data_IF_397986640304
#
_entry.id   IF_397986640304
#
_cell.length_a   1.000
_cell.length_b   1.000
_cell.length_c   1.000
_cell.angle_alpha   90.00
_cell.angle_beta   90.00
_cell.angle_gamma   90.00
#
_symmetry.space_group_name_H-M   'P 1'
#
loop_
_entity.id
_entity.type
_entity.pdbx_description
1 polymer ?
#
# COMPACT_ATOMS: atom_id res chain seq x y z
N UNK A 1 34.39 21.15 -9.78
CA UNK A 1 33.04 20.39 -9.66
C UNK A 1 33.35 19.54 -9.80
N UNK A 2 33.57 18.25 -9.03
CA UNK A 2 33.73 16.97 -8.97
C UNK A 2 32.51 15.93 -9.40
N UNK A 3 32.80 15.41 -10.30
CA UNK A 3 31.44 14.42 -10.41
C UNK A 3 31.30 13.10 -9.84
N UNK A 4 30.38 12.96 -8.85
CA UNK A 4 29.82 12.02 -8.40
C UNK A 4 29.68 10.86 -8.81
N UNK A 5 30.17 9.52 -8.78
CA UNK A 5 30.49 8.36 -9.59
C UNK A 5 29.39 7.46 -9.47
N UNK A 6 28.56 6.32 -9.73
CA UNK A 6 27.62 5.55 -9.51
C UNK A 6 28.33 4.32 -8.28
N UNK A 7 29.41 4.22 -7.76
CA UNK A 7 29.78 3.36 -6.82
C UNK A 7 29.76 4.67 -5.49
N UNK A 8 28.94 5.52 -5.13
CA UNK A 8 29.09 6.37 -4.28
C UNK A 8 27.49 6.19 -3.67
N UNK A 9 26.75 5.74 -4.63
CA UNK A 9 25.39 5.14 -3.95
C UNK A 9 25.05 4.27 -3.20
N UNK A 10 25.32 4.12 -1.99
CA UNK A 10 25.17 2.47 -1.19
C UNK A 10 23.78 2.38 -1.17
N UNK A 11 23.09 1.45 -1.98
CA UNK A 11 21.41 1.05 -1.96
C UNK A 11 20.78 0.76 -1.10
N UNK A 12 21.38 1.36 0.48
CA UNK A 12 20.57 1.30 1.86
C UNK A 12 21.47 2.44 2.49
N UNK A 13 20.57 3.62 2.11
CA UNK A 13 20.73 5.11 2.97
C UNK A 13 21.32 5.21 4.58
N UNK A 14 22.85 5.17 4.45
CA UNK A 14 23.27 4.72 5.66
C UNK A 14 24.87 4.74 5.21
N UNK A 15 25.34 5.62 5.64
CA UNK A 15 26.91 5.36 5.20
C UNK A 15 27.39 5.55 6.69
N UNK A 16 27.60 4.70 7.07
CA UNK A 16 28.54 4.48 8.30
C UNK A 16 28.66 2.55 8.63
N UNK A 17 30.79 2.56 8.28
CA UNK A 17 30.95 1.80 8.61
C UNK A 17 30.81 1.07 10.19
N UNK A 18 30.47 1.30 11.27
CA UNK A 18 30.05 1.22 12.31
C UNK A 18 28.42 0.01 12.06
N UNK A 19 28.13 -0.02 11.40
CA UNK A 19 26.60 -1.25 10.99
C UNK A 19 27.16 -2.61 10.75
N UNK A 20 28.53 -3.01 10.85
CA UNK A 20 29.03 -4.19 10.68
C UNK A 20 29.87 -4.98 11.55
N UNK A 21 29.81 -4.75 12.51
CA UNK A 21 29.79 -5.11 14.04
C UNK A 21 28.84 -4.39 15.68
N UNK A 22 28.83 -5.53 16.42
CA UNK A 22 27.94 -5.38 17.58
C UNK A 22 26.38 -5.79 17.24
N UNK A 23 25.72 -6.59 17.81
CA UNK A 23 25.61 -7.14 19.28
C UNK A 23 24.48 -6.69 20.24
N UNK A 24 23.68 -7.55 20.33
CA UNK A 24 22.07 -7.29 21.04
C UNK A 24 22.78 -6.98 22.43
N UNK A 25 22.65 -5.36 22.44
CA UNK A 25 22.70 -5.14 24.08
C UNK A 25 21.11 -4.27 24.56
N UNK A 26 20.80 -4.38 25.76
CA UNK A 26 19.72 -4.51 26.64
C UNK A 26 18.95 -2.83 26.74
N UNK A 27 17.61 -2.54 26.22
CA UNK A 27 17.43 -0.93 26.34
C UNK A 27 17.86 -0.09 27.70
N UNK A 28 18.05 1.36 27.38
CA UNK A 28 18.36 2.45 28.16
C UNK A 28 17.01 2.56 29.16
N UNK A 29 17.46 2.37 31.05
CA UNK A 29 16.42 2.83 31.66
C UNK A 29 15.85 4.37 31.69
N UNK A 30 14.52 4.61 32.05
CA UNK A 30 14.46 5.72 31.61
C UNK A 30 14.78 6.98 32.62
N UNK A 31 15.37 8.39 31.82
CA UNK A 31 15.66 9.75 31.84
C UNK A 31 14.80 10.48 32.40
N UNK A 32 14.94 11.17 33.58
CA UNK A 32 14.51 11.90 34.29
C UNK A 32 13.67 13.13 33.31
N UNK A 33 12.08 13.58 33.82
CA UNK A 33 11.87 14.41 32.87
C UNK A 33 12.35 16.51 33.63
N UNK A 34 12.73 16.81 32.85
CA UNK A 34 13.21 18.20 33.04
C UNK A 34 11.62 19.66 32.96
N UNK A 35 11.15 19.61 33.61
CA UNK A 35 10.24 20.78 33.06
C UNK A 35 10.69 22.09 32.97
N UNK A 36 10.18 22.85 32.04
CA UNK A 36 11.13 24.30 31.80
C UNK A 36 9.51 24.63 31.28
N UNK A 37 9.13 25.87 31.94
CA UNK A 37 7.94 26.43 31.38
C UNK A 37 8.27 27.04 30.13
N UNK A 38 6.65 27.26 29.13
CA UNK A 38 6.24 27.25 27.99
C UNK A 38 6.50 29.24 28.46
N UNK A 39 7.18 29.93 27.49
CA UNK A 39 7.22 31.16 27.22
C UNK A 39 6.10 31.73 26.15
N UNK A 40 4.97 32.47 26.85
CA UNK A 40 3.72 32.65 25.65
C UNK A 40 4.41 33.80 24.88
N UNK A 41 4.35 33.25 23.15
CA UNK A 41 4.88 33.97 21.94
C UNK A 41 2.95 34.40 21.74
N UNK A 42 2.91 35.35 20.96
CA UNK A 42 2.14 36.75 20.70
C UNK A 42 1.60 35.90 19.19
N UNK A 43 -0.41 35.60 19.35
CA UNK A 43 -0.66 34.79 18.18
C UNK A 43 -0.63 35.81 17.05
N UNK A 44 0.43 34.88 16.29
CA UNK A 44 -0.26 35.89 14.42
C UNK A 44 -1.36 34.47 14.28
N UNK A 45 -1.84 35.26 13.21
CA UNK A 45 -3.18 34.25 12.75
C UNK A 45 -2.34 33.21 11.89
N UNK A 46 -2.81 31.86 12.17
CA UNK A 46 -2.59 30.79 11.13
C UNK A 46 -2.56 31.45 9.92
N UNK A 47 -1.12 31.70 9.31
CA UNK A 47 -1.12 31.70 7.64
C UNK A 47 -2.63 30.67 7.05
N UNK A 48 -3.11 31.20 5.60
CA UNK A 48 -3.79 29.96 5.39
C UNK A 48 -2.87 28.90 4.85
N UNK A 49 -2.91 27.61 4.95
CA UNK A 49 -2.23 26.72 4.83
C UNK A 49 -2.39 26.32 2.89
N UNK A 50 -2.68 27.06 2.58
CA UNK A 50 -3.36 26.85 0.71
C UNK A 50 -3.16 28.07 0.18
N UNK A 51 -2.32 29.19 0.70
CA UNK A 51 -2.17 30.39 0.37
C UNK A 51 -0.35 30.96 0.55
N UNK A 52 -0.08 29.85 -0.46
CA UNK A 52 1.19 30.83 -1.47
C UNK A 52 1.74 29.65 -2.66
N UNK A 53 1.91 29.86 -3.35
CA UNK A 53 2.57 29.26 -4.87
C UNK A 53 3.89 28.67 -4.21
N UNK A 54 3.58 26.97 -3.48
CA UNK A 54 4.55 26.16 -3.25
C UNK A 54 4.13 25.08 -4.67
N UNK A 55 5.85 25.53 -5.30
CA UNK A 55 5.60 24.18 -6.35
C UNK A 55 5.33 22.93 -5.57
N UNK A 56 3.94 22.52 -6.42
CA UNK A 56 3.59 21.27 -6.53
C UNK A 56 4.64 20.21 -6.90
N UNK A 57 4.98 19.22 -5.61
CA UNK A 57 6.44 18.35 -5.77
C UNK A 57 6.22 17.50 -6.75
N UNK A 58 6.76 17.68 -7.60
CA UNK A 58 6.81 16.08 -9.23
C UNK A 58 7.13 15.28 -7.90
N UNK A 59 6.02 14.29 -8.94
CA UNK A 59 5.75 12.84 -8.43
C UNK A 59 6.93 11.83 -8.34
N UNK A 60 6.51 11.11 -7.49
CA UNK A 60 7.54 10.05 -7.06
C UNK A 60 8.28 10.54 -6.11
N UNK A 61 9.73 9.61 -5.33
CA UNK A 61 10.02 9.77 -4.45
C UNK A 61 11.73 10.30 -4.49
N UNK A 62 11.85 11.18 -3.21
CA UNK A 62 13.03 11.81 -3.55
C UNK A 62 14.22 10.76 -4.03
N UNK A 63 14.43 9.58 -3.51
CA UNK A 63 15.23 8.65 -3.67
C UNK A 63 15.21 8.13 -5.31
N UNK A 64 14.08 7.75 -6.36
CA UNK A 64 13.67 7.67 -7.35
C UNK A 64 14.84 9.03 -8.28
N UNK A 65 13.99 10.57 -7.75
CA UNK A 65 15.03 11.51 -8.51
C UNK A 65 16.35 11.54 -8.37
N UNK A 66 16.98 10.93 -7.10
CA UNK A 66 18.38 10.90 -6.89
C UNK A 66 18.74 9.88 -7.96
N UNK A 67 18.57 8.59 -7.86
CA UNK A 67 18.62 7.87 -8.99
C UNK A 67 18.75 7.90 -10.31
N UNK A 68 17.45 8.67 -11.07
CA UNK A 68 17.38 9.76 -12.18
C UNK A 68 18.67 10.58 -12.63
N UNK A 69 18.78 10.96 -11.66
CA UNK A 69 19.96 12.10 -12.48
C UNK A 69 21.02 10.92 -12.29
N UNK A 70 21.31 10.07 -11.57
CA UNK A 70 22.70 9.45 -11.06
C UNK A 70 22.62 8.82 -12.22
N UNK A 71 21.66 8.29 -12.96
CA UNK A 71 21.65 7.12 -14.06
C UNK A 71 21.12 7.95 -15.36
N UNK A 72 21.01 9.42 -15.60
CA UNK A 72 20.59 10.39 -16.63
C UNK A 72 19.57 9.60 -17.53
N UNK A 73 18.46 9.78 -16.39
CA UNK A 73 17.29 9.30 -17.11
C UNK A 73 16.24 10.35 -16.58
N UNK A 74 16.58 11.55 -16.27
CA UNK A 74 15.86 12.14 -16.28
C UNK A 74 14.84 13.06 -17.27
N UNK A 75 15.12 12.96 -18.22
CA UNK A 75 14.15 13.65 -19.03
C UNK A 75 13.20 12.47 -19.58
N UNK A 76 13.57 11.10 -19.41
CA UNK A 76 12.51 9.77 -19.70
C UNK A 76 11.31 9.75 -18.73
N UNK A 77 12.13 9.99 -17.23
CA UNK A 77 11.13 9.72 -15.96
C UNK A 77 10.39 11.43 -15.98
N UNK A 78 10.61 12.68 -16.27
CA UNK A 78 9.55 13.48 -16.46
C UNK A 78 8.55 13.39 -17.76
N UNK A 79 9.19 13.07 -18.73
CA UNK A 79 8.43 12.45 -19.94
C UNK A 79 6.68 11.87 -19.34
N UNK A 80 7.11 10.74 -18.18
CA UNK A 80 6.46 9.60 -17.91
C UNK A 80 5.74 10.12 -17.20
N UNK A 81 6.03 10.89 -15.86
CA UNK A 81 5.07 12.02 -15.57
C UNK A 81 4.18 12.96 -16.09
N UNK A 82 4.51 13.54 -16.69
CA UNK A 82 3.81 14.66 -16.99
C UNK A 82 3.04 13.95 -18.54
N UNK A 83 2.84 12.51 -19.07
CA UNK A 83 2.36 12.10 -19.69
C UNK A 83 1.22 11.17 -19.25
N UNK A 84 1.87 10.42 -18.03
CA UNK A 84 0.85 9.07 -17.99
C UNK A 84 0.36 9.27 -16.25
N UNK A 85 1.03 10.15 -15.43
CA UNK A 85 0.74 10.46 -13.91
C UNK A 85 -0.02 11.44 -13.81
N UNK A 86 -1.42 10.63 -12.85
CA UNK A 86 -2.40 12.44 -12.62
C UNK A 86 -2.21 11.85 -10.77
N UNK A 87 -3.06 13.07 -10.25
CA UNK A 87 -3.17 13.13 -9.16
C UNK A 87 -4.49 12.66 -8.73
N UNK A 88 -5.06 12.10 -9.62
CA UNK A 88 -6.43 11.75 -9.73
C UNK A 88 -7.17 10.48 -10.55
N UNK A 89 -8.72 10.33 -10.45
CA UNK A 89 -8.96 9.08 -11.76
C UNK A 89 -9.66 10.14 -12.78
N UNK A 90 -9.16 9.51 -13.83
CA UNK A 90 -9.91 10.17 -15.24
C UNK A 90 -11.30 9.00 -15.21
N UNK A 91 -11.79 9.41 -16.09
CA UNK A 91 -13.02 8.57 -16.39
C UNK A 91 -13.36 7.19 -16.86
N UNK A 92 -11.80 7.11 -17.55
CA UNK A 92 -11.22 5.78 -18.37
C UNK A 92 -10.96 4.42 -17.04
N UNK A 93 -9.69 5.73 -16.06
CA UNK A 93 -9.43 4.96 -15.08
C UNK A 93 -10.68 4.15 -14.02
N UNK A 94 -11.73 4.93 -13.74
CA UNK A 94 -12.87 4.83 -13.11
C UNK A 94 -13.93 3.55 -13.62
N UNK A 95 -13.61 3.54 -14.88
CA UNK A 95 -14.87 2.78 -15.93
C UNK A 95 -13.62 1.23 -15.73
N UNK A 96 -12.27 1.28 -15.36
CA UNK A 96 -11.33 0.32 -15.26
C UNK A 96 -11.83 -0.49 -13.93
N UNK A 97 -11.27 0.59 -12.93
CA UNK A 97 -11.94 -0.15 -11.70
C UNK A 97 -13.21 -0.72 -11.07
N UNK A 98 -13.99 -0.14 -11.98
CA UNK A 98 -15.59 -0.72 -11.64
C UNK A 98 -15.45 -1.55 -12.83
N UNK A 99 -14.90 -2.39 -13.10
CA UNK A 99 -15.02 -3.71 -14.10
C UNK A 99 -14.46 -5.14 -13.12
N UNK A 100 -12.98 -4.77 -12.39
CA UNK A 100 -12.18 -5.28 -11.82
C UNK A 100 -13.18 -6.17 -10.42
N UNK A 101 -12.30 -7.65 -10.86
CA UNK A 101 -13.01 -8.58 -9.85
C UNK A 101 -11.58 -8.35 -8.63
N UNK A 102 -10.51 -8.08 -8.81
CA UNK A 102 -9.12 -8.57 -8.09
C UNK A 102 -7.80 -7.36 -8.04
N UNK A 103 -7.53 -6.83 -6.92
CA UNK A 103 -6.91 -6.23 -6.57
C UNK A 103 -5.66 -6.41 -6.01
N UNK A 104 -4.42 -5.73 -5.69
CA UNK A 104 -3.18 -6.20 -5.21
C UNK A 104 -2.89 -5.23 -4.51
N UNK A 105 -2.86 -5.33 -2.59
CA UNK A 105 -2.94 -4.24 -2.19
C UNK A 105 -1.36 -4.28 -1.37
N UNK A 106 -0.63 -3.13 -1.74
CA UNK A 106 0.73 -2.78 -0.55
C UNK A 106 0.33 -1.95 0.26
N UNK A 107 1.14 -2.20 1.42
CA UNK A 107 1.10 -1.34 2.66
C UNK A 107 2.08 -1.59 3.79
N UNK A 108 2.63 -1.38 4.34
CA UNK A 108 3.88 -1.40 5.68
C UNK A 108 3.96 -0.68 6.86
N UNK A 109 4.41 -1.08 7.78
CA UNK A 109 4.33 -0.82 9.04
C UNK A 109 5.17 0.49 9.22
N UNK A 110 5.32 1.52 10.01
CA UNK A 110 6.17 2.64 10.33
C UNK A 110 7.49 2.10 10.50
N UNK A 111 8.05 0.58 10.38
CA UNK A 111 9.63 0.41 10.24
C UNK A 111 9.60 0.04 8.75
N UNK A 112 8.84 0.13 7.63
CA UNK A 112 8.84 -0.32 6.68
C UNK A 112 9.03 -1.67 6.13
N UNK A 113 8.36 -2.66 7.27
CA UNK A 113 7.79 -3.99 6.95
C UNK A 113 6.68 -3.92 6.09
N UNK A 114 6.75 -4.39 5.15
CA UNK A 114 6.33 -4.75 4.10
C UNK A 114 4.95 -6.14 3.62
N UNK A 115 3.87 -5.44 3.79
CA UNK A 115 2.90 -7.06 3.08
C UNK A 115 2.10 -6.45 1.88
N UNK A 116 1.97 -7.89 1.25
CA UNK A 116 1.56 -7.40 -0.27
C UNK A 116 0.36 -8.68 -0.12
N UNK A 117 -1.16 -7.96 -0.20
CA UNK A 117 -2.45 -8.58 -0.40
C UNK A 117 -3.27 -9.12 -1.53
N UNK A 118 -3.80 -9.94 -1.59
CA UNK A 118 -4.63 -10.10 -2.73
C UNK A 118 -6.39 -9.67 -2.21
N UNK A 119 -7.30 -8.65 -2.97
CA UNK A 119 -7.94 -8.43 -2.75
C UNK A 119 -9.13 -8.90 -3.83
N UNK A 120 -9.86 -9.51 -3.13
CA UNK A 120 -10.87 -10.02 -4.55
C UNK A 120 -12.23 -10.12 -4.32
N UNK A 121 -13.10 -9.74 -4.91
CA UNK A 121 -14.53 -9.30 -5.48
C UNK A 121 -15.40 -9.63 -6.55
N UNK A 122 -16.51 -9.37 -6.64
CA UNK A 122 -17.25 -9.53 -7.53
C UNK A 122 -16.82 -8.03 -8.39
N UNK A 123 -17.04 -7.55 -9.97
CA UNK A 123 -16.96 -6.70 -11.03
C UNK A 123 -17.58 -5.56 -9.77
N UNK A 124 -17.03 -4.16 -9.34
CA UNK A 124 -17.25 -3.15 -8.91
C UNK A 124 -17.04 -3.21 -7.46
N UNK A 125 -16.20 -4.48 -7.08
CA UNK A 125 -15.83 -4.24 -5.23
C UNK A 125 -15.22 -3.44 -4.96
N UNK A 126 -14.39 -2.62 -5.77
CA UNK A 126 -13.80 -1.07 -5.27
C UNK A 126 -14.64 -0.35 -6.14
N UNK A 127 -15.35 0.49 -5.04
CA UNK A 127 -16.26 1.55 -5.63
C UNK A 127 -15.38 2.50 -5.26
N UNK A 128 -15.45 3.37 -6.64
CA UNK A 128 -15.02 5.10 -6.56
C UNK A 128 -15.88 5.79 -6.02
N UNK A 129 -15.42 6.55 -5.17
CA UNK A 129 -16.61 7.49 -4.43
C UNK A 129 -16.54 9.19 -5.11
N UNK A 130 -15.11 9.36 -5.69
CA UNK A 130 -15.03 10.44 -6.20
C UNK A 130 -13.73 10.37 -6.99
N UNK A 131 -13.35 12.06 -7.69
CA UNK A 131 -12.00 11.76 -8.47
C UNK A 131 -10.79 11.40 -7.36
N UNK A 132 -11.15 11.76 -6.60
CA UNK A 132 -9.81 11.28 -5.48
C UNK A 132 -10.25 10.80 -4.22
N UNK A 133 -11.07 9.98 -4.75
CA UNK A 133 -11.27 8.75 -3.71
C UNK A 133 -11.75 7.63 -3.84
N UNK A 134 -11.37 6.34 -3.80
CA UNK A 134 -12.02 5.15 -3.73
C UNK A 134 -12.25 3.97 -2.36
N UNK A 135 -13.28 3.09 -2.56
CA UNK A 135 -12.87 2.38 -0.92
C UNK A 135 -12.85 0.95 -1.66
N UNK A 136 -13.25 -0.23 -0.64
CA UNK A 136 -12.71 -1.59 -0.86
C UNK A 136 -12.98 -2.01 0.51
N UNK A 137 -13.91 -2.84 0.10
CA UNK A 137 -14.59 -4.11 1.52
C UNK A 137 -13.26 -4.46 2.30
N UNK A 138 -13.83 -4.76 3.63
CA UNK A 138 -13.05 -5.40 4.66
C UNK A 138 -14.15 -6.61 5.52
N UNK A 139 -14.14 -7.85 4.57
CA UNK A 139 -14.55 -8.82 5.52
C UNK A 139 -13.91 -9.49 6.66
N UNK A 140 -14.80 -10.46 7.28
CA UNK A 140 -14.81 -10.95 8.48
C UNK A 140 -13.79 -12.07 7.64
N UNK A 141 -11.92 -12.09 8.54
CA UNK A 141 -10.91 -12.99 7.34
C UNK A 141 -10.61 -13.72 9.03
N UNK A 142 -8.95 -14.62 8.12
CA UNK A 142 -8.57 -14.83 9.55
C UNK A 142 -7.88 -14.05 10.66
N UNK A 143 -8.31 -12.99 11.11
CA UNK A 143 -8.00 -12.44 12.03
C UNK A 143 -6.35 -12.01 12.19
N UNK A 144 -5.65 -11.77 10.92
CA UNK A 144 -4.35 -11.51 11.14
C UNK A 144 -4.43 -10.05 10.51
N UNK A 145 -5.03 -9.26 9.92
CA UNK A 145 -5.26 -7.97 10.09
C UNK A 145 -4.19 -6.99 9.28
N UNK A 146 -3.34 -7.81 9.02
CA UNK A 146 -2.22 -7.46 8.17
C UNK A 146 -1.96 -5.65 7.77
N UNK A 147 -2.87 -5.63 6.59
CA UNK A 147 -2.76 -4.52 6.09
C UNK A 147 -3.59 -3.42 6.65
N UNK A 148 -4.35 -3.72 7.16
CA UNK A 148 -5.40 -3.11 8.35
C UNK A 148 -4.17 -2.19 9.58
N UNK A 149 -3.60 -3.12 10.22
CA UNK A 149 -2.54 -3.09 10.86
C UNK A 149 -1.46 -2.05 10.51
N UNK A 150 -1.11 -2.40 9.80
CA UNK A 150 -0.16 -1.10 8.87
C UNK A 150 -0.58 0.21 8.96
N UNK A 151 -2.19 0.26 7.93
CA UNK A 151 -2.62 1.39 7.64
C UNK A 151 -2.76 2.30 8.98
N UNK A 152 -3.24 1.72 9.92
CA UNK A 152 -3.40 2.20 11.67
C UNK A 152 -2.27 2.87 12.03
N UNK A 153 -1.23 2.54 11.75
CA UNK A 153 0.49 3.50 11.87
C UNK A 153 0.92 4.01 11.00
N UNK A 154 0.70 3.77 9.72
CA UNK A 154 1.29 4.19 8.26
C UNK A 154 0.56 4.24 7.60
N UNK A 155 -0.10 5.64 7.22
CA UNK A 155 -1.32 5.42 5.96
C UNK A 155 -1.02 5.09 4.14
N UNK A 156 0.02 4.85 4.30
CA UNK A 156 0.35 4.64 2.91
C UNK A 156 0.24 3.62 2.24
N UNK A 157 -0.20 3.30 1.26
CA UNK A 157 -1.32 2.19 0.36
C UNK A 157 -0.58 2.47 -1.01
N UNK A 158 -0.07 1.10 -1.48
CA UNK A 158 -0.25 1.33 -3.27
C UNK A 158 -1.13 0.23 -3.76
N UNK A 159 -2.19 0.32 -4.46
CA UNK A 159 -2.88 -0.76 -5.14
C UNK A 159 -2.42 -1.09 -6.73
N UNK A 160 -2.13 -2.22 -6.90
CA UNK A 160 -1.89 -2.58 -8.70
C UNK A 160 -3.28 -3.14 -8.45
N UNK A 161 -4.04 -3.22 -9.65
CA UNK A 161 -4.83 -3.49 -10.45
C UNK A 161 -4.63 -4.02 -11.83
N UNK A 162 -5.09 -4.91 -12.29
CA UNK A 162 -4.30 -6.17 -13.23
C UNK A 162 -5.33 -6.56 -14.09
N UNK A 163 -6.15 -6.10 -15.40
CA UNK A 163 -6.65 -7.19 -16.23
C UNK A 163 -5.88 -7.96 -17.12
N UNK A 164 -6.27 -9.36 -16.42
CA UNK A 164 -5.28 -10.77 -17.34
C UNK A 164 -6.34 -11.45 -18.21
N UNK A 165 -7.29 -10.66 -18.77
CA UNK A 165 -8.31 -11.07 -19.38
C UNK A 165 -8.59 -10.52 -20.81
N UNK A 166 -9.23 -9.17 -20.95
CA UNK A 166 -9.66 -8.89 -21.75
C UNK A 166 -9.03 -7.86 -22.88
N UNK A 167 -8.20 -6.69 -21.79
CA UNK A 167 -7.69 -5.85 -22.19
C UNK A 167 -5.79 -5.95 -21.86
N UNK A 168 -5.43 -6.70 -21.12
CA UNK A 168 -4.12 -6.99 -20.70
C UNK A 168 -3.44 -5.81 -20.17
N UNK A 169 -3.91 -4.92 -19.62
CA UNK A 169 -3.58 -3.90 -19.08
C UNK A 169 -3.65 -3.62 -17.31
N UNK A 170 -2.81 -2.60 -16.97
CA UNK A 170 -3.24 -2.46 -15.40
C UNK A 170 -2.73 -1.06 -14.85
N UNK A 171 -3.65 -0.97 -14.15
CA UNK A 171 -3.78 0.76 -12.93
C UNK A 171 -3.15 0.47 -11.89
N UNK A 172 -1.85 1.34 -11.83
CA UNK A 172 -1.54 1.71 -10.10
C UNK A 172 -2.33 3.09 -9.31
N UNK A 173 -2.58 2.87 -8.52
CA UNK A 173 -3.04 3.58 -7.53
C UNK A 173 -2.50 3.52 -6.31
N UNK A 174 -1.73 4.97 -5.61
CA UNK A 174 -0.97 5.14 -4.80
C UNK A 174 -1.79 6.08 -4.11
N UNK A 175 -1.47 6.06 -2.72
CA UNK A 175 -1.93 7.33 -1.64
C UNK A 175 -2.21 7.17 -0.09
N UNK A 176 -2.96 7.40 0.21
CA UNK A 176 -3.08 7.27 1.78
C UNK A 176 -4.36 6.41 1.63
N UNK A 177 -4.95 5.74 2.72
CA UNK A 177 -5.86 4.89 3.42
C UNK A 177 -6.27 5.56 4.80
N UNK A 178 -7.16 5.19 5.23
CA UNK A 178 -8.01 5.14 6.60
C UNK A 178 -8.79 4.18 6.54
N UNK A 179 -9.52 3.44 7.58
CA UNK A 179 -10.63 2.39 8.03
C UNK A 179 -11.29 3.27 8.09
N UNK A 180 -12.82 2.75 7.96
CA UNK A 180 -13.67 3.24 8.20
C UNK A 180 -14.81 2.17 8.95
N UNK A 181 -15.87 2.63 9.91
CA UNK A 181 -16.96 1.21 10.36
C UNK A 181 -17.90 1.13 9.28
N UNK A 182 -18.35 0.08 8.88
CA UNK A 182 -19.33 -0.02 7.84
C UNK A 182 -20.61 0.85 8.17
N UNK A 183 -21.06 1.22 9.25
CA UNK A 183 -22.11 1.95 10.20
C UNK A 183 -21.63 3.47 9.04
N UNK A 184 -20.44 3.86 9.52
CA UNK A 184 -19.99 5.28 9.29
C UNK A 184 -20.25 5.58 7.75
N UNK A 185 -19.56 4.34 7.24
CA UNK A 185 -19.23 4.76 5.94
C UNK A 185 -20.54 4.50 4.91
N UNK A 186 -21.86 4.00 5.19
CA UNK A 186 -23.00 3.79 4.82
C UNK A 186 -24.10 5.37 5.24
N UNK A 187 -23.66 5.92 6.44
CA UNK A 187 -23.77 6.75 6.96
C UNK A 187 -23.80 8.20 5.48
N UNK A 188 -22.62 8.02 5.05
CA UNK A 188 -22.14 9.29 4.30
C UNK A 188 -22.61 8.50 2.68
N UNK A 189 -22.37 7.20 2.09
CA UNK A 189 -22.36 6.77 1.17
C UNK A 189 -23.45 5.32 0.94
N UNK A 190 -24.94 6.08 1.03
CA UNK A 190 -25.97 4.83 1.07
C UNK A 190 -26.28 4.17 0.22
N UNK A 191 -25.77 4.24 -0.75
CA UNK A 191 -25.57 3.56 -2.55
C UNK A 191 -24.70 2.88 -2.35
N UNK A 192 -23.72 1.92 -1.20
CA UNK A 192 -23.06 1.61 -1.60
C UNK A 192 -23.63 0.28 -1.05
N UNK A 193 -22.83 -0.89 -1.90
CA UNK A 193 -23.79 -2.06 -1.77
C UNK A 193 -23.73 -3.23 -0.71
N UNK A 194 -24.96 -3.66 0.03
CA UNK A 194 -24.74 -3.89 1.08
C UNK A 194 -24.80 -5.51 1.08
N UNK A 195 -24.17 -6.27 0.49
CA UNK A 195 -23.75 -7.18 0.34
C UNK A 195 -22.71 -7.34 -1.19
N UNK A 196 -22.03 -8.06 -1.43
CA UNK A 196 -21.28 -8.36 -2.85
C UNK A 196 -21.59 -9.78 -3.15
N UNK A 197 -20.60 -10.73 -2.89
CA UNK A 197 -20.40 -11.82 -3.54
C UNK A 197 -20.85 -12.95 -2.18
N UNK A 198 -21.87 -13.99 -2.72
CA UNK A 198 -21.93 -14.90 -1.43
C UNK A 198 -22.91 -14.65 -0.16
N UNK A 199 -23.44 -13.34 0.17
CA UNK A 199 -23.60 -13.16 1.22
C UNK A 199 -22.58 -12.49 2.58
N UNK A 200 -21.49 -12.15 1.37
CA UNK A 200 -20.59 -11.80 2.53
C UNK A 200 -20.83 -9.74 2.64
N UNK A 201 -21.16 -9.32 3.68
CA UNK A 201 -21.24 -8.14 4.42
C UNK A 201 -20.00 -7.33 4.80
N UNK A 202 -19.51 -6.22 4.19
CA UNK A 202 -18.48 -5.40 4.82
C UNK A 202 -18.41 -5.38 6.26
N UNK A 203 -17.73 -5.65 6.99
CA UNK A 203 -17.33 -5.23 8.30
C UNK A 203 -17.25 -3.90 8.48
N UNK A 204 -16.25 -4.03 7.51
CA UNK A 204 -15.36 -2.31 7.49
C UNK A 204 -14.94 -1.79 6.39
N UNK A 205 -14.67 -0.67 5.85
CA UNK A 205 -14.46 -0.34 4.70
C UNK A 205 -12.77 0.37 4.66
N UNK A 206 -12.15 0.18 3.67
CA UNK A 206 -10.60 0.72 3.70
C UNK A 206 -10.96 1.92 2.74
N UNK A 207 -10.77 3.24 2.70
CA UNK A 207 -11.35 4.48 1.57
C UNK A 207 -9.85 4.68 1.98
N UNK A 208 -9.24 4.96 0.62
CA UNK A 208 -8.30 5.33 -0.18
C UNK A 208 -7.91 6.98 -0.76
N UNK A 209 -7.54 8.19 -0.27
CA UNK A 209 -7.16 9.18 -1.19
C UNK A 209 -6.14 8.72 -1.91
N UNK A 210 -6.22 9.34 -3.18
CA UNK A 210 -5.59 8.91 -4.70
C UNK A 210 -4.41 10.07 -4.58
N UNK A 211 -3.24 9.58 -4.56
CA UNK A 211 -2.36 11.05 -4.43
C UNK A 211 -1.54 10.56 -6.11
N UNK A 212 -1.40 9.55 -6.80
CA UNK A 212 -0.89 8.78 -8.02
C UNK A 212 -2.03 8.06 -8.43
N UNK A 213 -2.17 8.23 -9.74
CA UNK A 213 -2.73 7.08 -10.78
C UNK A 213 -2.35 7.06 -11.91
N UNK A 214 -1.64 6.25 -12.65
CA UNK A 214 -0.62 5.66 -13.42
C UNK A 214 -1.16 4.40 -14.40
N UNK A 215 -0.70 4.18 -15.83
CA UNK A 215 -0.96 2.75 -16.15
C UNK A 215 0.13 1.60 -16.14
N UNK A 216 -0.37 0.73 -15.56
CA UNK A 216 1.00 -0.56 -15.55
C UNK A 216 0.68 -0.78 -17.06
N UNK A 217 1.49 -0.99 -18.16
CA UNK A 217 1.86 -1.37 -19.31
C UNK A 217 1.50 -2.74 -19.52
N UNK A 218 1.17 -3.17 -21.01
CA UNK A 218 0.38 -4.60 -21.54
C UNK A 218 1.84 -5.63 -21.37
N UNK A 219 2.97 -5.42 -21.76
CA UNK A 219 4.40 -5.79 -22.64
C UNK A 219 4.44 -6.63 -22.10
N UNK A 220 4.20 -7.21 -20.52
CA UNK A 220 4.31 -8.73 -20.61
C UNK A 220 3.48 -9.24 -19.13
N UNK A 221 2.03 -8.60 -19.58
CA UNK A 221 0.91 -9.43 -18.48
C UNK A 221 0.31 -10.63 -19.45
N UNK A 222 0.49 -11.70 -19.07
CA UNK A 222 0.11 -13.05 -19.40
C UNK A 222 -1.65 -12.73 -19.90
N UNK A 223 -2.15 -13.21 -20.68
CA UNK A 223 -3.34 -13.99 -20.95
C UNK A 223 -3.70 -15.13 -19.64
N UNK A 224 -4.86 -14.49 -19.10
CA UNK A 224 -5.35 -15.89 -18.54
C UNK A 224 -6.64 -16.15 -19.15
N UNK A 225 -7.33 -17.45 -19.22
CA UNK A 225 -8.42 -18.07 -19.41
C UNK A 225 -8.99 -17.82 -18.36
N UNK A 226 -10.53 -17.41 -17.60
CA UNK A 226 -11.18 -17.77 -16.70
C UNK A 226 -11.99 -19.09 -17.10
N UNK A 227 -11.79 -19.68 -15.64
CA UNK A 227 -12.24 -21.31 -15.66
C UNK A 227 -13.34 -21.22 -14.81
N UNK A 228 -13.89 -22.32 -15.27
CA UNK A 228 -15.20 -22.41 -14.34
C UNK A 228 -15.65 -22.82 -12.98
N UNK A 229 -15.67 -22.14 -12.08
CA UNK A 229 -15.80 -22.16 -10.35
C UNK A 229 -15.82 -23.84 -10.03
N UNK A 230 -16.74 -24.21 -10.74
CA UNK A 230 -16.88 -25.54 -9.98
C UNK A 230 -15.71 -26.70 -10.72
N UNK A 231 -14.60 -26.69 -10.04
CA UNK A 231 -13.72 -27.69 -9.87
C UNK A 231 -13.78 -29.44 -9.66
N UNK A 232 -12.66 -29.72 -10.37
CA UNK A 232 -12.95 -30.72 -9.56
C UNK A 232 -11.38 -30.62 -9.21
N UNK A 233 -10.88 -30.93 -7.93
CA UNK A 233 -9.78 -30.28 -8.06
C UNK A 233 -8.24 -30.99 -8.37
N UNK A 234 -8.76 -32.44 -9.20
CA UNK A 234 -8.20 -33.58 -9.64
C UNK A 234 -7.29 -34.10 -8.35
N UNK A 235 -7.71 -33.80 -7.14
CA UNK A 235 -6.93 -34.43 -5.87
C UNK A 235 -8.14 -34.23 -4.42
N UNK A 236 -7.97 -35.08 -3.39
CA UNK A 236 -8.12 -35.10 -2.28
C UNK A 236 -7.53 -34.78 -1.27
N UNK A 237 -6.07 -34.02 -1.75
CA UNK A 237 -5.62 -33.92 -0.80
C UNK A 237 -5.82 -32.36 0.11
N UNK A 238 -6.27 -32.03 0.96
CA UNK A 238 -6.71 -31.13 1.51
C UNK A 238 -5.03 -30.25 2.27
N UNK A 239 -4.11 -30.23 1.95
CA UNK A 239 -2.80 -29.90 2.46
C UNK A 239 -2.97 -28.63 1.10
N UNK A 240 -3.16 -29.37 -0.67
CA UNK A 240 -3.25 -28.71 -1.86
C UNK A 240 -3.82 -27.62 -2.03
N UNK A 241 -4.90 -27.72 -0.80
CA UNK A 241 -6.14 -26.99 -1.09
C UNK A 241 -6.44 -25.77 0.06
N UNK A 242 -5.60 -25.86 1.34
CA UNK A 242 -5.60 -24.89 2.25
C UNK A 242 -4.20 -24.51 2.90
N UNK A 243 -4.27 -23.85 3.72
CA UNK A 243 -2.87 -22.79 4.72
C UNK A 243 -2.10 -23.65 5.09
N UNK A 244 -1.91 -25.09 5.14
CA UNK A 244 -0.32 -25.39 4.42
C UNK A 244 0.20 -26.13 3.28
N UNK A 245 0.08 -25.55 2.69
CA UNK A 245 0.44 -25.95 1.23
C UNK A 245 1.71 -25.66 1.22
N UNK A 246 2.33 -24.92 2.27
CA UNK A 246 3.83 -25.10 2.31
C UNK A 246 4.79 -26.08 3.29
N UNK A 247 3.63 -26.78 4.00
CA UNK A 247 3.88 -27.53 5.30
C UNK A 247 4.78 -26.69 5.83
N UNK A 248 3.97 -25.56 6.25
CA UNK A 248 4.87 -24.73 7.80
C UNK A 248 4.10 -25.57 8.91
N UNK A 249 3.13 -26.09 9.51
CA UNK A 249 2.51 -26.60 10.80
C UNK A 249 3.76 -27.45 11.77
N UNK A 250 4.24 -27.89 10.73
CA UNK A 250 5.21 -28.53 11.35
C UNK A 250 6.76 -27.77 11.97
N UNK A 251 6.75 -26.52 11.07
CA UNK A 251 8.46 -26.24 11.34
C UNK A 251 8.03 -24.93 12.76
N UNK A 252 9.35 -25.21 12.98
CA UNK A 252 9.89 -24.92 14.46
C UNK A 252 9.92 -23.61 14.19
N UNK A 253 9.20 -22.85 15.37
CA UNK A 253 9.18 -21.12 15.45
C UNK A 253 9.82 -20.30 16.41
N UNK A 254 10.75 -19.58 16.16
CA UNK A 254 11.74 -18.72 16.75
C UNK A 254 10.80 -18.22 17.62
N UNK A 255 9.40 -17.63 17.71
CA UNK A 255 8.66 -17.17 18.74
C UNK A 255 8.28 -17.88 19.50
N UNK A 256 8.29 -19.26 19.67
CA UNK A 256 8.30 -20.52 20.49
C UNK A 256 9.00 -20.99 21.51
N UNK A 257 10.09 -20.35 21.26
CA UNK A 257 11.20 -20.51 22.52
C UNK A 257 10.97 -20.89 23.70
N UNK A 258 11.15 -21.96 24.46
CA UNK A 258 10.15 -21.91 25.78
C UNK A 258 11.46 -21.22 26.80
N UNK A 259 11.34 -20.38 27.51
CA UNK A 259 12.20 -19.55 28.54
C UNK A 259 13.41 -20.81 29.16
N UNK A 260 14.49 -19.88 28.63
CA UNK A 260 15.69 -21.28 29.20
C UNK A 260 15.60 -21.57 30.72
N UNK A 261 15.36 -22.47 31.19
CA UNK A 261 15.30 -22.89 32.64
C UNK A 261 16.56 -22.99 33.78
N UNK A 262 17.04 -21.76 34.05
CA UNK A 262 17.44 -21.22 35.20
C UNK A 262 17.74 -22.17 35.81
#
# INVERSE_FOLDING_TARGET
MGRVTPDQLTPTGTADAALLALELSDPPSPARRVTTPLQHHELVPPLDPFGEDRPVPLPGSAGEHLLQRAFGTDKRARRFYDEQVLDHLNAEMKEFIGRMEMAFVATSDTRGECDASLRAGPPGFIQVLDDRHLCYPEYRGNGVLASLGNISENPHIGILLVDFVTDLIGLHVNGRARIVEDADMRAIHPALPAEFDRGRTPERWVVVQVEEAYVHCRKHIPRMVPVHRQRSWGTDDSRRKGGDYFGAKGTPRPWHREPATS
#
